data_IF_418442860407
#
_entry.id   IF_418442860407
#
_cell.length_a   1.000
_cell.length_b   1.000
_cell.length_c   1.000
_cell.angle_alpha   90.00
_cell.angle_beta   90.00
_cell.angle_gamma   90.00
#
_symmetry.space_group_name_H-M   'P 1'
#
loop_
_entity.id
_entity.type
_entity.pdbx_description
1 polymer ?
#
# COMPACT_ATOMS: atom_id res chain seq x y z
N UNK A 1 17.28 -7.69 22.73
CA UNK A 1 17.66 -7.47 20.98
C UNK A 1 17.76 -8.68 20.01
N UNK A 2 16.33 -9.53 19.64
CA UNK A 2 16.75 -11.22 18.53
C UNK A 2 16.98 -10.48 17.86
N UNK A 3 18.44 -11.22 17.63
CA UNK A 3 19.14 -11.15 15.90
C UNK A 3 18.37 -12.51 15.35
N UNK A 4 18.13 -12.26 14.21
CA UNK A 4 17.55 -12.77 13.69
C UNK A 4 18.93 -14.10 12.96
N UNK A 5 19.10 -15.06 13.22
CA UNK A 5 20.02 -15.79 12.07
C UNK A 5 19.51 -16.06 11.02
N UNK A 6 20.75 -15.83 9.98
CA UNK A 6 20.45 -16.11 9.01
C UNK A 6 20.49 -17.71 8.35
N UNK A 7 19.00 -18.48 8.26
CA UNK A 7 19.16 -19.69 7.96
C UNK A 7 19.10 -20.22 6.46
N UNK A 8 20.52 -19.92 5.97
CA UNK A 8 20.32 -20.06 4.30
C UNK A 8 20.00 -21.57 4.29
N UNK A 9 18.71 -21.67 3.69
CA UNK A 9 17.55 -23.34 3.68
C UNK A 9 18.24 -23.58 2.15
N UNK A 10 17.71 -24.58 1.42
CA UNK A 10 17.54 -25.18 0.31
C UNK A 10 16.83 -23.92 -0.51
N UNK A 11 17.80 -23.52 -1.80
CA UNK A 11 16.82 -23.34 -2.75
C UNK A 11 15.68 -23.36 -2.84
N UNK A 12 14.52 -22.56 -3.31
CA UNK A 12 13.20 -23.22 -3.63
C UNK A 12 13.28 -22.54 -5.16
N UNK A 13 13.62 -23.23 -5.99
CA UNK A 13 13.85 -22.61 -7.45
C UNK A 13 12.86 -22.49 -7.82
N UNK A 14 11.91 -21.18 -7.66
CA UNK A 14 10.61 -21.47 -8.66
C UNK A 14 11.25 -20.66 -9.94
N UNK A 15 10.24 -21.36 -10.88
CA UNK A 15 10.55 -20.65 -12.45
C UNK A 15 10.01 -19.36 -12.97
N UNK A 16 11.00 -18.53 -12.91
CA UNK A 16 10.43 -17.16 -13.88
C UNK A 16 9.00 -17.21 -14.61
N UNK A 17 8.73 -17.91 -15.21
CA UNK A 17 7.54 -18.15 -15.76
C UNK A 17 6.01 -17.95 -14.20
N UNK A 18 6.85 -18.95 -13.10
CA UNK A 18 5.51 -18.95 -12.27
C UNK A 18 5.49 -17.95 -11.15
N UNK A 19 7.21 -16.98 -11.11
CA UNK A 19 6.94 -15.85 -10.08
C UNK A 19 6.35 -14.93 -10.84
N UNK A 20 6.15 -14.42 -12.21
CA UNK A 20 5.47 -13.81 -13.12
C UNK A 20 4.36 -14.25 -12.89
N UNK A 21 3.67 -15.13 -13.17
CA UNK A 21 2.05 -15.14 -12.84
C UNK A 21 1.65 -15.14 -11.40
N UNK A 22 2.54 -15.25 -10.49
CA UNK A 22 2.21 -14.88 -8.85
C UNK A 22 2.74 -13.82 -9.04
N UNK A 23 2.87 -12.65 -9.66
CA UNK A 23 2.94 -11.14 -9.79
C UNK A 23 1.84 -10.69 -10.57
N UNK A 24 1.59 -11.15 -11.52
CA UNK A 24 0.28 -10.92 -12.31
C UNK A 24 -1.03 -11.20 -11.56
N UNK A 25 -1.12 -12.06 -10.94
CA UNK A 25 -2.43 -12.07 -9.86
C UNK A 25 -2.54 -11.31 -8.73
N UNK A 26 -1.40 -11.09 -8.20
CA UNK A 26 -1.06 -10.25 -6.84
C UNK A 26 -1.81 -8.60 -7.36
N UNK A 27 -1.05 -8.44 -8.50
CA UNK A 27 -1.64 -7.09 -9.16
C UNK A 27 -3.34 -6.54 -9.53
N UNK A 28 -3.56 -7.96 -9.89
CA UNK A 28 -5.09 -7.93 -10.72
C UNK A 28 -6.19 -8.07 -9.72
N UNK A 29 -5.55 -8.74 -8.10
CA UNK A 29 -6.19 -8.58 -7.32
C UNK A 29 -5.32 -8.66 -5.97
N UNK A 30 -5.31 -7.12 -4.96
CA UNK A 30 -3.97 -7.28 -4.07
C UNK A 30 -4.95 -7.83 -2.47
N UNK A 31 -5.81 -8.41 -2.68
CA UNK A 31 -6.12 -9.14 -1.50
C UNK A 31 -6.50 -10.67 -1.50
N UNK A 32 -5.64 -11.43 -2.70
CA UNK A 32 -5.94 -12.42 -3.02
C UNK A 32 -5.27 -13.07 -1.47
N UNK A 33 -5.58 -14.10 -0.57
CA UNK A 33 -5.06 -14.81 0.05
C UNK A 33 -4.07 -15.92 -0.23
N UNK A 34 -3.33 -16.31 0.27
CA UNK A 34 -1.97 -17.52 -0.14
C UNK A 34 -2.93 -18.41 -0.46
N UNK A 35 -3.81 -19.17 -0.34
CA UNK A 35 -4.39 -19.80 -0.75
C UNK A 35 -5.20 -19.99 -1.45
N UNK A 36 -5.71 -18.90 -1.93
CA UNK A 36 -6.19 -18.94 -3.56
C UNK A 36 -5.38 -18.36 -4.40
N UNK A 37 -4.04 -17.48 -4.02
CA UNK A 37 -2.92 -17.95 -5.05
C UNK A 37 -2.69 -19.06 -5.06
N UNK A 38 -2.71 -20.26 -4.33
CA UNK A 38 -1.99 -21.25 -4.57
C UNK A 38 -3.18 -22.03 -5.46
N UNK A 39 -4.39 -21.80 -5.60
CA UNK A 39 -5.37 -22.65 -6.67
C UNK A 39 -4.86 -22.19 -8.01
N UNK A 40 -4.90 -20.58 -7.76
CA UNK A 40 -4.36 -20.42 -9.41
C UNK A 40 -3.30 -20.87 -10.27
N UNK A 41 -2.32 -20.77 -8.97
CA UNK A 41 -0.48 -21.26 -9.40
C UNK A 41 -0.40 -22.27 -9.03
N UNK A 42 -0.88 -23.40 -9.51
CA UNK A 42 -0.84 -24.89 -9.45
C UNK A 42 0.50 -25.42 -9.51
N UNK A 43 0.97 -26.43 -9.27
CA UNK A 43 2.28 -27.40 -9.25
C UNK A 43 2.76 -26.45 -8.11
N UNK A 44 2.70 -25.13 -6.76
CA UNK A 44 3.16 -24.59 -6.09
C UNK A 44 3.48 -24.96 -4.57
N UNK A 45 4.46 -25.56 -3.87
CA UNK A 45 4.13 -25.79 -2.51
C UNK A 45 3.49 -24.31 -2.07
N UNK A 46 2.38 -24.35 -1.25
CA UNK A 46 2.34 -23.40 -0.18
C UNK A 46 3.34 -22.63 0.57
N UNK A 47 4.76 -23.54 1.15
CA UNK A 47 6.01 -22.86 1.58
C UNK A 47 6.63 -22.20 0.39
N UNK A 48 6.78 -22.86 -0.80
CA UNK A 48 7.58 -22.32 -1.83
C UNK A 48 6.63 -21.18 -2.57
N UNK A 49 5.45 -20.84 -2.25
CA UNK A 49 4.79 -19.77 -2.95
C UNK A 49 4.78 -18.67 -1.42
N UNK A 50 4.97 -18.55 -0.69
CA UNK A 50 5.00 -17.89 0.47
C UNK A 50 6.25 -17.58 0.41
N UNK A 51 7.91 -18.19 0.31
CA UNK A 51 9.05 -17.67 0.22
C UNK A 51 9.16 -16.54 -1.53
N UNK A 52 8.52 -17.21 -2.68
CA UNK A 52 8.09 -16.37 -3.39
C UNK A 52 7.67 -14.85 -3.28
N UNK A 53 6.36 -15.05 -2.57
CA UNK A 53 5.84 -13.74 -2.47
C UNK A 53 6.94 -12.55 -1.98
N UNK A 54 6.96 -13.32 -0.28
CA UNK A 54 7.77 -12.28 0.92
C UNK A 54 9.27 -12.44 0.79
N UNK A 55 9.75 -12.97 -0.02
CA UNK A 55 11.29 -12.79 -0.32
C UNK A 55 11.45 -12.91 -1.88
N UNK A 56 11.59 -13.09 -2.53
CA UNK A 56 11.61 -13.28 -3.68
C UNK A 56 11.02 -11.97 -4.50
N UNK A 57 9.56 -11.57 -4.31
CA UNK A 57 8.73 -10.40 -4.72
C UNK A 57 8.75 -9.42 -3.99
N UNK A 58 9.25 -9.25 -2.33
CA UNK A 58 9.21 -8.94 -1.62
C UNK A 58 7.57 -8.20 -0.97
N UNK A 59 6.77 -8.93 -1.21
CA UNK A 59 5.16 -8.23 -0.75
C UNK A 59 5.46 -8.90 0.93
N UNK A 60 4.65 -7.90 1.28
CA UNK A 60 4.18 -7.62 2.75
C UNK A 60 3.12 -7.82 2.70
N UNK A 61 2.12 -8.61 3.74
CA UNK A 61 0.62 -8.64 4.20
C UNK A 61 0.23 -6.96 5.24
N UNK A 62 -0.19 -6.25 4.19
CA UNK A 62 -0.59 -5.16 5.06
C UNK A 62 -1.98 -5.14 5.53
N UNK A 63 -2.23 -5.18 6.90
CA UNK A 63 -3.26 -4.99 7.67
C UNK A 63 -4.29 -4.14 7.31
N UNK A 64 -4.97 -3.93 6.53
CA UNK A 64 -6.59 -3.10 6.19
C UNK A 64 -6.80 -1.96 7.21
N UNK A 65 -6.32 -0.80 7.07
CA UNK A 65 -7.26 0.36 8.49
C UNK A 65 -8.60 0.20 8.28
N UNK A 66 -9.10 0.33 9.44
CA UNK A 66 -10.38 0.66 9.65
C UNK A 66 -11.24 1.30 8.71
N UNK A 67 -12.24 1.84 7.95
CA UNK A 67 -12.40 2.42 7.52
C UNK A 67 -13.74 2.50 7.96
N UNK A 68 -14.78 3.84 8.43
CA UNK A 68 -15.20 3.82 9.99
C UNK A 68 -16.95 4.24 8.70
N UNK A 69 -16.77 3.94 7.69
CA UNK A 69 -17.91 3.94 6.71
C UNK A 69 -17.80 3.75 5.29
N UNK A 70 -18.94 3.70 4.07
CA UNK A 70 -18.45 3.53 2.76
C UNK A 70 -18.77 4.90 2.47
N UNK A 71 -18.01 5.80 1.71
CA UNK A 71 -18.23 7.07 1.42
C UNK A 71 -19.12 6.92 -0.34
N UNK A 72 -20.01 7.33 -0.23
CA UNK A 72 -20.76 7.51 -1.49
C UNK A 72 -19.65 8.53 -2.43
N UNK A 73 -20.36 8.80 -3.40
CA UNK A 73 -19.72 9.90 -4.55
C UNK A 73 -19.99 11.10 -4.28
N UNK A 74 -20.89 11.47 -3.43
CA UNK A 74 -21.90 12.66 -2.97
C UNK A 74 -21.04 12.85 -1.58
N UNK A 75 -20.77 11.82 -0.86
CA UNK A 75 -19.76 12.28 0.51
C UNK A 75 -18.31 12.69 0.11
N UNK A 76 -17.89 12.29 -0.93
CA UNK A 76 -16.68 12.46 -1.63
C UNK A 76 -16.63 13.66 -2.59
N UNK A 77 -17.26 14.08 -2.88
CA UNK A 77 -17.55 15.44 -3.24
C UNK A 77 -16.88 16.52 -2.55
N UNK A 78 -18.73 16.63 -1.13
CA UNK A 78 -18.25 16.98 0.00
C UNK A 78 -16.88 17.21 0.80
N UNK A 79 -16.60 16.21 0.82
CA UNK A 79 -15.09 16.20 1.42
C UNK A 79 -14.11 17.25 0.73
N UNK A 80 -13.95 17.09 -0.63
CA UNK A 80 -12.76 17.47 -1.24
C UNK A 80 -13.37 18.91 -1.41
N UNK A 81 -14.39 19.27 -1.82
CA UNK A 81 -14.83 20.55 -1.61
C UNK A 81 -14.56 21.34 -0.30
N UNK A 82 -14.59 20.66 1.02
CA UNK A 82 -14.55 21.05 1.89
C UNK A 82 -12.97 21.63 2.36
N UNK A 83 -12.19 20.48 2.02
CA UNK A 83 -10.70 20.30 2.18
C UNK A 83 -10.07 21.79 1.02
N UNK A 84 -10.70 21.74 0.03
CA UNK A 84 -10.08 23.00 -0.96
C UNK A 84 -10.51 24.33 -0.51
N UNK A 85 -11.80 24.31 0.12
CA UNK A 85 -11.81 25.90 0.44
C UNK A 85 -11.29 25.98 1.90
N UNK A 86 -11.21 24.80 3.13
CA UNK A 86 -10.33 25.59 3.95
C UNK A 86 -9.15 26.06 3.23
N UNK A 87 -7.86 25.50 2.76
CA UNK A 87 -6.82 25.21 2.08
C UNK A 87 -6.67 26.88 1.15
N UNK A 88 -7.64 27.51 0.37
CA UNK A 88 -7.69 28.30 0.39
C UNK A 88 -7.91 29.86 1.14
N UNK A 89 -9.01 29.55 1.91
CA UNK A 89 -8.94 30.24 3.33
C UNK A 89 -7.62 30.21 4.49
N UNK A 90 -6.66 29.10 4.41
CA UNK A 90 -5.34 29.18 5.11
C UNK A 90 -4.09 30.15 4.00
N UNK A 91 -4.33 29.74 2.80
CA UNK A 91 -3.73 30.79 1.95
C UNK A 91 -4.08 32.21 1.77
N UNK A 92 -5.45 32.47 2.07
CA UNK A 92 -5.69 33.76 2.46
C UNK A 92 -5.69 34.61 3.33
N UNK A 93 -5.78 34.20 4.14
CA UNK A 93 -5.26 34.27 5.57
C UNK A 93 -3.86 34.44 5.92
N UNK A 94 -3.12 34.12 5.41
CA UNK A 94 -1.79 33.82 5.57
C UNK A 94 -0.83 35.23 4.67
N UNK A 95 -1.64 35.38 3.23
CA UNK A 95 -1.23 36.04 2.59
C UNK A 95 -1.98 37.60 3.05
N UNK A 96 -3.26 37.65 3.87
CA UNK A 96 -3.45 38.96 4.40
C UNK A 96 -3.12 39.20 5.63
N UNK A 97 -2.23 38.08 6.74
CA UNK A 97 -1.11 38.19 7.27
C UNK A 97 -0.15 39.22 6.69
N UNK A 98 0.17 38.62 5.93
CA UNK A 98 1.76 39.16 5.08
C UNK A 98 1.39 40.46 4.55
N UNK A 99 0.26 41.01 4.04
CA UNK A 99 0.23 42.21 3.83
C UNK A 99 0.11 43.09 4.87
N UNK A 100 -0.32 42.49 5.72
CA UNK A 100 -0.72 43.46 6.88
C UNK A 100 0.08 43.82 8.21
N UNK A 101 1.05 42.92 7.96
CA UNK A 101 2.42 42.93 9.12
C UNK A 101 3.37 42.77 8.23
N UNK A 102 3.62 42.51 7.44
CA UNK A 102 4.67 42.50 6.44
C UNK A 102 5.66 41.37 6.37
N UNK A 103 6.77 40.87 5.99
CA UNK A 103 7.69 39.94 6.43
C UNK A 103 8.42 40.52 7.29
N UNK A 104 8.32 40.05 8.77
CA UNK A 104 9.10 40.20 10.31
C UNK A 104 10.94 39.62 9.41
N UNK A 105 11.44 40.85 8.96
CA UNK A 105 12.83 40.69 9.07
C UNK A 105 13.51 40.67 10.20
N UNK A 106 14.12 39.97 10.92
CA UNK A 106 14.92 39.94 11.74
C UNK A 106 16.34 40.28 11.50
#
# INVERSE_FOLDING_TARGET
MVTKKHRTGRPSVISDARLRRTEEAIQANRRLTMREMHKIILEVSMTTLHECVTVTLGYHKLCTRWVPKMLTEEHKKKRMGFTLNYMQKQVMSFLITLLQHGPCTK
#
